data_IF_375578660820
#
_entry.id   IF_375578660820
#
_cell.length_a   1.000
_cell.length_b   1.000
_cell.length_c   1.000
_cell.angle_alpha   90.00
_cell.angle_beta   90.00
_cell.angle_gamma   90.00
#
_symmetry.space_group_name_H-M   'P 1'
#
loop_
_entity.id
_entity.type
_entity.pdbx_description
1 polymer ?
#
# COMPACT_ATOMS: atom_id res chain seq x y z
N UNK A 1 24.28 2.58 -2.97
CA UNK A 1 23.10 1.65 -3.53
C UNK A 1 23.96 0.23 -4.63
N UNK A 2 23.68 -0.45 -4.19
CA UNK A 2 24.55 -1.65 -4.78
C UNK A 2 23.95 -2.03 -6.18
N UNK A 3 24.73 -2.78 -7.31
CA UNK A 3 24.49 -3.35 -8.44
C UNK A 3 23.38 -4.85 -8.37
N UNK A 4 23.41 -4.82 -7.24
CA UNK A 4 22.63 -6.24 -6.96
C UNK A 4 21.11 -5.89 -6.49
N UNK A 5 20.75 -4.71 -5.95
CA UNK A 5 19.13 -4.32 -5.85
C UNK A 5 18.87 -3.81 -6.91
N UNK A 6 19.37 -3.46 -7.98
CA UNK A 6 18.47 -3.62 -9.36
C UNK A 6 18.62 -4.47 -10.48
N UNK A 7 19.35 -5.71 -9.93
CA UNK A 7 19.21 -6.63 -10.39
C UNK A 7 18.05 -7.21 -9.99
N UNK A 8 17.67 -7.65 -8.56
CA UNK A 8 16.60 -7.82 -8.25
C UNK A 8 15.39 -7.52 -8.35
N UNK A 9 15.46 -6.30 -8.30
CA UNK A 9 14.20 -5.53 -8.70
C UNK A 9 13.61 -5.59 -10.57
N UNK A 10 15.04 -6.09 -11.52
CA UNK A 10 14.79 -6.21 -12.98
C UNK A 10 14.19 -7.73 -13.15
N UNK A 11 14.98 -8.81 -12.15
CA UNK A 11 14.22 -10.11 -12.34
C UNK A 11 13.25 -10.71 -11.79
N UNK A 12 12.68 -9.42 -11.24
CA UNK A 12 11.21 -9.88 -10.42
C UNK A 12 11.14 -10.72 -9.26
N UNK A 13 12.07 -11.02 -8.52
CA UNK A 13 12.52 -11.66 -7.32
C UNK A 13 11.78 -11.07 -6.20
N UNK A 14 10.43 -11.24 -6.52
CA UNK A 14 9.48 -10.86 -5.21
C UNK A 14 8.85 -12.31 -5.38
N UNK A 15 10.04 -13.05 -4.88
CA UNK A 15 9.12 -14.80 -4.70
C UNK A 15 9.91 -14.97 -2.94
N UNK A 16 8.91 -15.88 -2.41
CA UNK A 16 8.42 -15.95 -1.10
C UNK A 16 9.95 -16.55 -0.47
N UNK A 17 10.34 -15.31 0.43
CA UNK A 17 11.26 -16.41 1.66
C UNK A 17 10.15 -17.38 2.21
N UNK A 18 10.56 -18.88 2.25
CA UNK A 18 10.08 -19.71 2.70
C UNK A 18 9.71 -19.52 3.96
N UNK A 19 10.23 -18.60 4.60
CA UNK A 19 10.75 -19.03 6.42
C UNK A 19 10.47 -17.29 6.58
N UNK A 20 9.08 -16.39 5.85
CA UNK A 20 8.02 -15.60 6.03
C UNK A 20 6.91 -16.11 6.24
N UNK A 21 6.09 -16.36 7.48
CA UNK A 21 4.80 -16.36 8.03
C UNK A 21 3.73 -15.55 6.99
N UNK A 22 2.79 -15.49 6.50
CA UNK A 22 1.84 -14.38 5.78
C UNK A 22 1.16 -14.47 7.13
N UNK A 23 2.10 -13.07 7.48
CA UNK A 23 0.96 -11.98 8.08
C UNK A 23 -0.12 -11.69 7.79
N UNK A 24 -0.82 -11.75 7.00
CA UNK A 24 -2.37 -11.89 6.37
C UNK A 24 -3.17 -11.58 7.48
N UNK A 25 -3.27 -10.82 8.30
CA UNK A 25 -4.46 -10.16 9.07
C UNK A 25 -3.90 -9.91 10.73
N UNK A 26 -2.38 -10.04 10.77
CA UNK A 26 -1.77 -9.36 12.10
C UNK A 26 -2.25 -8.48 12.36
N UNK A 27 -3.06 -7.70 13.37
CA UNK A 27 -3.31 -6.17 13.55
C UNK A 27 -2.02 -5.14 14.14
N UNK A 28 -0.39 -6.01 14.65
CA UNK A 28 0.28 -5.38 15.00
C UNK A 28 0.89 -4.96 13.70
N UNK A 29 0.79 -5.89 12.55
CA UNK A 29 1.42 -5.75 11.06
C UNK A 29 0.76 -4.58 10.70
N UNK A 30 -0.63 -4.63 10.45
CA UNK A 30 -1.47 -3.70 10.43
C UNK A 30 -1.25 -1.94 10.78
N UNK A 31 -0.64 -2.29 12.12
CA UNK A 31 -0.35 -0.84 13.11
C UNK A 31 0.96 -0.32 12.78
N UNK A 32 2.02 -1.49 12.81
CA UNK A 32 3.03 -0.80 12.34
C UNK A 32 3.38 -0.70 10.75
N UNK A 33 2.99 -1.39 9.55
CA UNK A 33 2.82 -0.08 8.83
C UNK A 33 1.96 1.07 8.54
N UNK A 34 1.13 1.34 8.92
CA UNK A 34 0.37 2.43 9.54
C UNK A 34 1.30 3.68 9.98
N UNK A 35 1.97 3.38 11.03
CA UNK A 35 2.70 4.25 11.53
C UNK A 35 4.20 4.60 10.51
N UNK A 36 4.38 3.45 10.13
CA UNK A 36 5.78 3.57 8.68
C UNK A 36 4.81 4.40 7.91
N UNK A 37 3.93 4.38 7.46
CA UNK A 37 3.05 5.73 6.15
C UNK A 37 3.04 6.84 6.75
N UNK A 38 2.63 7.18 7.94
CA UNK A 38 2.67 8.29 8.49
C UNK A 38 4.20 8.93 8.32
N UNK A 39 4.78 8.16 8.86
CA UNK A 39 6.61 8.64 8.97
C UNK A 39 7.09 8.98 7.61
N UNK A 40 6.41 8.39 6.61
CA UNK A 40 7.31 8.47 5.03
C UNK A 40 6.50 9.57 4.47
N UNK A 41 4.95 10.01 4.91
CA UNK A 41 4.32 11.36 4.60
C UNK A 41 5.23 12.62 5.32
N UNK A 42 6.01 12.18 6.44
CA UNK A 42 6.93 13.61 7.29
C UNK A 42 5.71 14.51 7.41
N UNK A 43 6.86 15.38 7.42
CA UNK A 43 6.48 17.15 8.22
C UNK A 43 5.60 17.96 7.24
N UNK A 44 5.20 17.60 5.98
CA UNK A 44 4.42 18.22 4.97
C UNK A 44 2.86 18.19 5.19
N UNK A 45 2.59 16.79 6.10
CA UNK A 45 1.25 15.81 6.10
C UNK A 45 1.25 16.05 7.74
N UNK A 46 -0.41 16.37 8.23
CA UNK A 46 -0.39 15.78 9.15
C UNK A 46 -1.96 14.51 9.02
N UNK A 47 -1.30 13.78 9.51
CA UNK A 47 -2.16 12.32 9.36
C UNK A 47 -2.74 11.45 10.41
N UNK A 48 -3.61 11.07 10.41
CA UNK A 48 -4.32 10.13 11.87
C UNK A 48 -4.86 9.43 11.19
N UNK A 49 -4.78 8.11 12.12
CA UNK A 49 -5.81 6.80 12.30
C UNK A 49 -6.99 6.65 12.86
N UNK A 50 -8.01 6.08 11.98
CA UNK A 50 -9.07 5.90 12.72
C UNK A 50 -9.24 4.43 13.80
N UNK A 51 -9.60 4.59 14.87
CA UNK A 51 -9.51 3.09 15.87
C UNK A 51 -10.40 2.54 15.70
N UNK A 52 -11.98 3.17 14.96
CA UNK A 52 -12.74 2.47 14.58
C UNK A 52 -13.24 2.49 13.48
N UNK A 53 -13.49 1.23 12.44
CA UNK A 53 -13.48 1.65 11.02
C UNK A 53 -14.53 0.65 10.94
N UNK A 54 -15.89 1.44 9.57
CA UNK A 54 -16.39 -0.05 9.02
C UNK A 54 -15.42 -0.08 7.26
N UNK A 55 -15.63 -1.51 7.45
CA UNK A 55 -15.33 -2.02 6.12
C UNK A 55 -15.31 -1.18 4.71
N UNK A 56 -14.36 -0.65 4.27
CA UNK A 56 -14.76 0.45 3.07
C UNK A 56 -14.34 1.62 3.33
N UNK A 57 -14.07 2.04 4.94
CA UNK A 57 -13.46 3.18 5.03
C UNK A 57 -12.23 3.27 5.29
N UNK A 58 -10.96 4.58 4.71
CA UNK A 58 -9.79 4.60 4.97
C UNK A 58 -8.98 4.14 6.17
N UNK A 59 -8.30 3.78 6.34
CA UNK A 59 -7.17 3.37 7.43
C UNK A 59 -6.17 5.09 7.99
N UNK A 60 -6.03 5.91 7.19
CA UNK A 60 -5.70 7.02 7.68
C UNK A 60 -6.32 8.49 6.68
N UNK A 61 -6.56 9.15 7.13
CA UNK A 61 -6.74 10.47 6.62
C UNK A 61 -5.61 11.19 7.07
N UNK A 62 -5.03 11.85 5.74
CA UNK A 62 -3.83 12.56 5.96
C UNK A 62 -4.41 13.83 4.71
N UNK A 63 -3.95 14.54 5.94
CA UNK A 63 -4.72 16.34 5.30
C UNK A 63 -2.72 17.10 5.15
N UNK A 64 -2.52 17.56 3.60
CA UNK A 64 -1.62 18.57 3.38
C UNK A 64 -1.33 19.71 3.93
N UNK A 65 -0.57 20.12 4.34
CA UNK A 65 -0.01 21.42 5.44
C UNK A 65 -0.48 22.38 4.11
N UNK A 66 0.46 22.32 3.40
CA UNK A 66 0.36 23.37 1.77
C UNK A 66 -0.86 24.08 1.60
N UNK A 67 -2.15 23.32 1.62
CA UNK A 67 -3.36 23.75 0.55
C UNK A 67 -4.38 22.92 1.46
N UNK A 68 -4.36 22.67 2.27
CA UNK A 68 -5.21 22.03 3.48
C UNK A 68 -5.93 20.73 2.72
N UNK A 69 -5.68 20.16 2.21
CA UNK A 69 -6.02 19.32 0.98
C UNK A 69 -6.26 17.81 1.37
N UNK A 70 -7.07 17.20 2.06
CA UNK A 70 -7.07 15.47 2.16
C UNK A 70 -7.20 14.94 1.43
N UNK A 71 -6.36 13.52 1.81
CA UNK A 71 -6.22 12.28 1.07
C UNK A 71 -6.87 11.34 2.17
N UNK A 72 -7.15 10.30 1.39
CA UNK A 72 -7.91 9.24 1.78
C UNK A 72 -6.63 8.20 1.69
N UNK A 73 -6.36 7.56 2.67
CA UNK A 73 -5.31 6.09 2.84
C UNK A 73 -6.10 5.10 3.01
N UNK A 74 -5.88 4.23 2.37
CA UNK A 74 -5.66 2.45 2.98
C UNK A 74 -4.35 2.07 2.78
N UNK A 75 -4.07 1.50 3.88
CA UNK A 75 -2.28 0.49 4.17
C UNK A 75 -2.68 -0.80 4.20
N UNK A 76 -1.52 -1.07 2.97
CA UNK A 76 -1.76 -2.78 2.85
C UNK A 76 -0.60 -3.24 2.58
N UNK A 77 0.14 -3.80 3.76
CA UNK A 77 1.06 -4.53 3.84
C UNK A 77 1.15 -6.17 3.11
N UNK A 78 1.87 -6.46 2.63
CA UNK A 78 2.47 -7.94 1.86
C UNK A 78 3.54 -8.12 2.22
N UNK A 79 3.81 -9.20 2.76
CA UNK A 79 5.25 -9.95 2.99
C UNK A 79 5.62 -11.03 1.53
N UNK A 80 4.70 -11.37 0.69
CA UNK A 80 4.90 -11.62 -0.74
C UNK A 80 4.00 -11.39 -1.90
N UNK A 81 4.19 -11.90 -2.88
CA UNK A 81 3.09 -11.74 -3.96
C UNK A 81 2.70 -13.19 -4.25
N UNK A 82 1.52 -13.41 -4.98
CA UNK A 82 1.33 -14.93 -6.15
C UNK A 82 1.63 -15.12 -7.15
N UNK A 83 1.62 -15.63 -7.58
CA UNK A 83 1.69 -16.41 -9.19
C UNK A 83 0.71 -16.64 -9.78
N UNK A 84 -0.20 -16.15 -10.76
CA UNK A 84 -1.17 -16.43 -11.35
C UNK A 84 -0.96 -17.69 -12.72
N UNK A 85 -2.16 -17.90 -13.04
CA UNK A 85 -1.62 -19.34 -14.06
C UNK A 85 -1.62 -18.71 -15.33
N UNK A 86 -1.48 -17.44 -15.53
CA UNK A 86 -0.84 -16.66 -16.81
C UNK A 86 0.68 -16.50 -16.40
N UNK A 87 1.37 -17.24 -15.22
CA UNK A 87 2.70 -16.48 -14.92
C UNK A 87 2.62 -15.63 -14.55
N UNK A 88 1.86 -14.47 -14.23
CA UNK A 88 2.47 -13.22 -13.94
C UNK A 88 1.84 -13.17 -12.12
N UNK A 89 2.79 -12.22 -11.98
CA UNK A 89 2.96 -12.06 -10.72
C UNK A 89 1.57 -11.31 -9.87
N UNK A 90 0.95 -11.45 -9.07
CA UNK A 90 -0.24 -10.77 -8.65
C UNK A 90 -0.41 -10.57 -6.90
N UNK A 91 -1.18 -9.37 -6.52
CA UNK A 91 -1.62 -8.86 -5.08
C UNK A 91 -2.68 -9.01 -4.54
N UNK A 92 -3.59 -10.02 -3.96
CA UNK A 92 -4.72 -10.17 -3.86
C UNK A 92 -4.86 -9.71 -2.21
N UNK A 93 -5.29 -8.43 -2.69
CA UNK A 93 -5.72 -7.19 -1.89
C UNK A 93 -6.83 -6.98 -0.82
N UNK A 94 -8.21 -7.27 -1.53
CA UNK A 94 -9.32 -7.23 -0.81
C UNK A 94 -10.57 -8.10 -1.62
N UNK A 95 -11.63 -8.15 -1.19
CA UNK A 95 -12.94 -8.47 -1.65
C UNK A 95 -13.74 -7.62 -2.52
N UNK A 96 -14.25 -8.12 -3.60
CA UNK A 96 -15.10 -6.99 -4.14
C UNK A 96 -16.09 -6.51 -3.70
N UNK A 97 -16.81 -6.92 -2.62
CA UNK A 97 -17.59 -5.91 -1.51
C UNK A 97 -17.12 -5.12 -0.98
N UNK A 98 -15.85 -5.13 -0.38
CA UNK A 98 -15.24 -4.04 0.36
C UNK A 98 -14.42 -2.96 -0.62
N UNK A 99 -13.96 -3.48 -1.98
CA UNK A 99 -13.60 -2.38 -2.89
C UNK A 99 -14.73 -1.89 -3.12
N UNK A 100 -16.23 -2.04 -3.75
CA UNK A 100 -17.06 -1.67 -3.88
C UNK A 100 -17.76 -0.56 -3.15
N UNK A 101 -17.46 -0.84 -0.97
CA UNK A 101 -17.30 0.15 -0.74
C UNK A 101 -16.22 1.36 -0.74
N UNK A 102 -14.87 0.66 -0.98
CA UNK A 102 -14.20 1.97 -1.02
C UNK A 102 -14.40 2.98 -1.72
N UNK A 103 -14.84 2.62 -3.38
CA UNK A 103 -15.55 3.37 -4.49
C UNK A 103 -16.67 4.21 -4.35
N UNK A 104 -17.33 3.61 -3.44
CA UNK A 104 -18.40 4.75 -3.26
C UNK A 104 -18.34 5.51 -1.66
N UNK A 105 -17.65 5.58 -1.25
CA UNK A 105 -17.04 6.24 -0.24
C UNK A 105 -16.07 7.50 -0.97
N UNK A 106 -14.87 6.88 -1.73
CA UNK A 106 -14.22 7.65 -2.28
C UNK A 106 -15.22 8.92 -3.08
N UNK A 107 -16.19 8.80 -4.02
CA UNK A 107 -17.32 9.21 -4.45
C UNK A 107 -18.16 10.27 -3.81
N UNK A 108 -18.65 9.63 -2.58
CA UNK A 108 -19.19 10.34 -1.04
C UNK A 108 -18.11 11.48 -0.95
N UNK A 109 -17.38 11.73 -0.51
CA UNK A 109 -16.01 12.36 -0.11
C UNK A 109 -15.51 13.40 -0.96
N UNK A 110 -15.50 13.13 -2.10
CA UNK A 110 -14.59 13.61 -3.28
C UNK A 110 -12.94 14.01 -3.03
N UNK A 111 -12.63 13.17 -2.03
CA UNK A 111 -10.95 13.36 -1.71
C UNK A 111 -10.05 12.48 -2.20
N UNK A 112 -9.14 12.74 -3.19
CA UNK A 112 -8.20 11.74 -3.71
C UNK A 112 -8.04 10.82 -2.65
N UNK A 113 -8.33 9.39 -3.18
CA UNK A 113 -8.37 8.19 -2.61
C UNK A 113 -7.04 7.15 -2.90
N UNK A 114 -6.43 7.05 -2.03
CA UNK A 114 -4.82 6.21 -2.14
C UNK A 114 -5.30 4.62 -1.82
N UNK A 115 -4.21 3.52 -2.29
CA UNK A 115 -3.77 2.42 -1.52
C UNK A 115 -2.39 2.39 -1.39
N UNK A 116 -1.43 2.75 -0.22
CA UNK A 116 -0.56 2.31 0.21
C UNK A 116 -0.07 0.86 0.11
N UNK A 117 0.40 0.66 -0.70
CA UNK A 117 1.48 -0.85 0.00
C UNK A 117 2.48 -1.14 -0.08
N UNK A 118 2.90 -1.93 1.10
CA UNK A 118 3.92 -2.31 1.82
C UNK A 118 4.34 -3.71 1.01
N UNK A 119 5.39 -3.53 0.30
CA UNK A 119 5.83 -5.29 0.22
C UNK A 119 7.51 -5.61 0.44
N UNK A 120 7.38 -6.57 0.66
CA UNK A 120 8.63 -7.37 1.40
C UNK A 120 9.07 -6.84 2.77
N UNK A 121 10.40 -7.64 3.53
CA UNK A 121 11.14 -6.56 4.41
C UNK A 121 9.80 -6.97 5.66
N UNK A 122 10.07 -5.78 6.67
CA UNK A 122 8.77 -5.74 8.01
C UNK A 122 7.93 -4.82 7.95
N UNK A 123 7.21 -4.72 8.51
CA UNK A 123 5.80 -4.17 8.26
C UNK A 123 6.45 -2.09 8.69
N UNK A 124 7.23 -2.08 9.28
CA UNK A 124 8.00 -0.66 9.76
C UNK A 124 8.53 -0.19 9.09
N UNK A 125 9.36 -1.05 8.22
CA UNK A 125 10.73 -0.69 7.02
C UNK A 125 10.19 -1.99 5.73
N UNK A 126 9.40 -1.72 5.35
CA UNK A 126 9.48 -2.46 3.75
C UNK A 126 10.04 -2.34 3.27
N UNK A 127 10.68 -3.55 2.24
CA UNK A 127 11.66 -3.03 1.11
C UNK A 127 10.97 -2.53 0.10
N UNK A 128 9.55 -2.06 -0.31
CA UNK A 128 9.28 -1.67 -1.20
C UNK A 128 8.03 -1.00 -1.34
N UNK A 129 7.77 0.18 -1.32
CA UNK A 129 6.61 1.30 -1.13
C UNK A 129 5.81 1.53 -2.44
N UNK A 130 4.36 1.67 -2.55
CA UNK A 130 3.70 1.80 -3.80
C UNK A 130 2.35 2.66 -3.05
N UNK A 131 2.09 3.97 -4.18
CA UNK A 131 1.08 4.69 -3.43
C UNK A 131 0.32 4.87 -4.89
N UNK A 132 -0.91 3.68 -4.99
CA UNK A 132 -2.15 3.50 -5.96
C UNK A 132 -2.78 4.16 -5.93
N UNK A 133 -3.55 4.56 -6.59
CA UNK A 133 -4.68 5.10 -7.45
C UNK A 133 -6.04 4.57 -6.52
N UNK A 134 -7.16 4.84 -6.11
CA UNK A 134 -8.30 3.48 -5.88
C UNK A 134 -8.50 3.01 -6.95
N UNK A 135 -8.72 3.74 -8.23
CA UNK A 135 -9.29 3.37 -9.52
C UNK A 135 -8.22 2.23 -10.05
N UNK A 136 -7.19 2.42 -9.82
CA UNK A 136 -5.79 1.47 -9.97
C UNK A 136 -5.82 0.03 -9.02
N UNK A 137 -6.11 0.31 -7.92
CA UNK A 137 -5.92 -0.58 -6.89
C UNK A 137 -7.12 -1.50 -6.70
N UNK A 138 -7.09 -1.86 -7.77
CA UNK A 138 -8.24 -3.31 -8.13
C UNK A 138 -7.69 -4.89 -6.49
N UNK A 139 -8.71 -5.00 -7.27
CA UNK A 139 -8.82 -6.46 -6.26
C UNK A 139 -7.93 -7.18 -6.37
N UNK A 140 -7.52 -8.16 -7.26
CA UNK A 140 -5.73 -8.83 -7.74
C UNK A 140 -4.58 -7.72 -8.10
N UNK A 141 -4.01 -6.93 -7.72
CA UNK A 141 -3.32 -5.71 -8.38
C UNK A 141 -2.13 -6.54 -8.95
N UNK A 142 -1.97 -6.85 -10.15
CA UNK A 142 -1.19 -7.26 -11.34
C UNK A 142 0.62 -6.23 -10.84
N UNK A 143 1.53 -7.26 -11.00
CA UNK A 143 2.59 -6.56 -10.53
C UNK A 143 2.76 -5.20 -11.50
N UNK A 144 2.85 -6.09 -12.88
CA UNK A 144 2.82 -4.65 -14.01
C UNK A 144 2.48 -3.16 -13.94
N UNK A 145 1.36 -3.51 -13.17
CA UNK A 145 0.69 -2.23 -12.45
C UNK A 145 0.71 -1.63 -11.39
N UNK A 146 1.50 -2.44 -10.03
CA UNK A 146 1.95 -1.83 -9.04
C UNK A 146 3.18 -1.16 -9.40
N UNK A 147 4.01 -1.45 -10.03
CA UNK A 147 4.84 -1.04 -10.25
C UNK A 147 5.23 0.21 -11.26
N UNK A 148 4.42 0.41 -11.92
CA UNK A 148 4.20 1.75 -12.36
C UNK A 148 4.10 3.33 -11.15
N UNK A 149 3.56 2.88 -9.81
CA UNK A 149 3.47 3.69 -8.63
C UNK A 149 4.12 3.26 -7.47
N UNK A 150 5.57 2.39 -8.05
CA UNK A 150 6.81 2.18 -6.69
C UNK A 150 7.07 4.15 -6.41
N UNK A 151 7.58 3.78 -5.36
CA UNK A 151 7.63 5.14 -4.47
C UNK A 151 8.97 5.03 -4.30
N UNK A 152 10.29 5.73 -4.70
CA UNK A 152 11.71 5.43 -4.97
C UNK A 152 12.08 6.06 -3.50
N UNK A 153 12.65 5.31 -2.56
CA UNK A 153 13.53 5.77 -1.35
C UNK A 153 13.92 7.26 -1.55
N UNK A 154 13.76 7.97 -0.61
CA UNK A 154 14.12 9.53 -0.34
C UNK A 154 12.84 10.56 -1.18
N UNK A 155 11.74 9.81 -1.95
CA UNK A 155 11.09 10.70 -2.49
C UNK A 155 9.88 10.54 -1.50
N UNK A 156 8.82 12.10 -1.52
CA UNK A 156 7.83 12.01 -0.82
C UNK A 156 7.05 10.73 -1.17
N UNK A 157 5.86 10.73 -0.11
CA UNK A 157 4.81 9.27 -0.30
C UNK A 157 3.48 9.95 -1.55
N UNK A 158 3.53 11.09 -1.28
CA UNK A 158 1.95 11.56 -1.95
C UNK A 158 2.51 13.30 -2.46
#
# INVERSE_FOLDING_TARGET
MGFLGNIERALGVWYPDKDTEPDDGNPLVALAFRDYVIKRLGSTWSATGREERSPGEPDLLALRNADEKRYDLVTCYRSRMFVGEDGEAYLPRTTQEIYDKYLAYEKAEGNPFYVIFGLHGFADVPKFIFAVPLDKAVIDLKKSVLQQYEVPEGRELL
#
